data_IF_790559807594
#
_entry.id   IF_790559807594
#
_cell.length_a   1.000
_cell.length_b   1.000
_cell.length_c   1.000
_cell.angle_alpha   90.00
_cell.angle_beta   90.00
_cell.angle_gamma   90.00
#
_symmetry.space_group_name_H-M   'P 1'
#
loop_
_entity.id
_entity.type
_entity.pdbx_description
1 polymer ?
#
# COMPACT_ATOMS: atom_id res chain seq x y z
N UNK A 1 0.85 -20.99 8.30
CA UNK A 1 1.13 -22.08 8.69
C UNK A 1 2.52 -22.67 8.79
N UNK A 2 2.85 -23.13 10.13
CA UNK A 2 4.63 -23.83 9.95
C UNK A 2 4.32 -25.09 9.09
N UNK A 3 5.74 -25.21 9.09
CA UNK A 3 5.88 -27.16 8.12
C UNK A 3 5.55 -28.55 8.68
N UNK A 4 5.13 -28.16 10.30
CA UNK A 4 3.74 -28.93 10.73
C UNK A 4 2.89 -28.61 10.62
N UNK A 5 2.01 -27.59 9.52
CA UNK A 5 0.58 -27.63 9.31
C UNK A 5 0.09 -26.89 10.90
N UNK A 6 0.76 -26.38 11.70
CA UNK A 6 0.11 -25.78 12.66
C UNK A 6 -0.02 -23.87 12.51
N UNK A 7 -0.92 -23.52 13.32
CA UNK A 7 -0.72 -21.76 13.08
C UNK A 7 0.19 -21.45 14.22
N UNK A 8 0.73 -20.46 13.75
CA UNK A 8 1.86 -19.34 14.55
C UNK A 8 1.62 -18.09 15.08
N UNK A 9 0.85 -17.90 14.48
CA UNK A 9 0.72 -15.97 14.55
C UNK A 9 -0.95 -16.26 14.25
N UNK A 10 -1.61 -14.73 14.49
CA UNK A 10 -2.83 -14.32 14.27
C UNK A 10 -2.52 -13.76 13.38
N UNK A 11 -2.79 -13.99 11.62
CA UNK A 11 -2.95 -13.43 10.37
C UNK A 11 -3.98 -12.29 10.25
N UNK A 12 -4.45 -11.77 11.19
CA UNK A 12 -5.18 -10.39 11.38
C UNK A 12 -4.48 -9.44 12.17
N UNK A 13 -3.18 -9.63 12.67
CA UNK A 13 -2.40 -8.38 13.23
C UNK A 13 -1.65 -7.96 12.01
N UNK A 14 -1.32 -6.54 12.67
CA UNK A 14 -0.51 -5.00 11.80
C UNK A 14 0.39 -6.60 10.67
N UNK A 15 0.49 -5.77 9.49
CA UNK A 15 1.33 -6.55 8.90
C UNK A 15 3.23 -6.70 9.13
N UNK A 16 3.13 -5.58 9.59
CA UNK A 16 4.45 -5.30 10.70
C UNK A 16 4.86 -6.81 11.04
N UNK A 17 4.09 -6.60 12.23
CA UNK A 17 3.68 -7.88 13.06
C UNK A 17 3.77 -9.57 12.53
N UNK A 18 2.80 -9.36 11.70
CA UNK A 18 2.99 -10.79 10.78
C UNK A 18 4.42 -11.15 10.19
N UNK A 19 4.81 -10.06 9.55
CA UNK A 19 5.51 -10.29 8.71
C UNK A 19 7.12 -11.09 9.75
N UNK A 20 7.07 -10.06 10.87
CA UNK A 20 8.24 -10.52 11.70
C UNK A 20 7.70 -12.20 12.23
N UNK A 21 6.52 -12.42 13.17
CA UNK A 21 6.57 -13.83 13.12
C UNK A 21 6.76 -14.91 11.80
N UNK A 22 6.27 -14.72 10.59
CA UNK A 22 6.83 -15.57 9.65
C UNK A 22 8.70 -15.62 9.63
N UNK A 23 8.77 -14.32 9.45
CA UNK A 23 10.73 -14.82 9.42
C UNK A 23 11.38 -15.08 10.37
N UNK A 24 10.40 -15.18 11.71
CA UNK A 24 11.29 -15.86 12.87
C UNK A 24 10.62 -17.47 13.20
N UNK A 25 9.89 -17.36 12.14
CA UNK A 25 9.36 -19.21 11.92
C UNK A 25 10.09 -19.71 11.13
N UNK A 26 10.03 -19.19 9.91
CA UNK A 26 11.13 -19.55 8.81
C UNK A 26 12.86 -19.81 9.50
N UNK A 27 13.20 -18.85 10.13
CA UNK A 27 14.34 -18.81 10.68
C UNK A 27 14.45 -20.15 11.22
N UNK A 28 13.82 -20.56 12.90
CA UNK A 28 13.50 -21.13 13.33
C UNK A 28 13.19 -22.40 12.70
N UNK A 29 12.68 -22.86 11.67
CA UNK A 29 12.49 -24.42 11.24
C UNK A 29 13.51 -24.73 9.88
N UNK A 30 14.07 -23.18 9.64
CA UNK A 30 14.97 -23.10 8.44
C UNK A 30 15.03 -23.85 7.03
N UNK A 31 13.15 -22.96 7.09
CA UNK A 31 12.68 -22.70 5.68
C UNK A 31 12.69 -21.68 5.13
N UNK A 32 12.48 -21.17 3.88
CA UNK A 32 12.48 -20.45 2.71
C UNK A 32 11.46 -19.79 3.14
N UNK A 33 10.44 -20.75 3.08
CA UNK A 33 8.82 -20.28 3.37
C UNK A 33 8.06 -20.47 4.41
N UNK A 34 6.51 -19.88 4.32
CA UNK A 34 5.65 -20.74 4.85
C UNK A 34 4.75 -20.99 4.47
N UNK A 35 3.72 -21.82 4.71
CA UNK A 35 2.46 -22.40 4.15
C UNK A 35 1.14 -21.28 3.99
N UNK A 36 0.30 -21.07 3.41
CA UNK A 36 -0.77 -20.06 3.43
C UNK A 36 -2.03 -21.29 2.83
N UNK A 37 -2.66 -21.45 4.14
CA UNK A 37 -4.16 -22.31 3.51
C UNK A 37 -5.55 -21.71 3.38
N UNK A 38 -5.64 -21.93 2.17
CA UNK A 38 -7.19 -21.74 2.06
C UNK A 38 -8.29 -22.66 2.69
N UNK A 39 -7.72 -23.72 3.25
CA UNK A 39 -9.30 -24.28 4.08
C UNK A 39 -10.39 -24.24 4.40
N UNK A 40 -9.88 -22.84 4.95
CA UNK A 40 -11.60 -21.91 5.46
C UNK A 40 -12.39 -21.41 4.36
N UNK A 41 -11.73 -21.49 3.37
CA UNK A 41 -12.32 -20.78 1.77
C UNK A 41 -12.95 -21.58 1.23
N UNK A 42 -14.56 -21.70 0.89
CA UNK A 42 -14.81 -22.70 -0.15
C UNK A 42 -14.35 -22.23 -1.29
N UNK A 43 -14.29 -23.60 -1.99
CA UNK A 43 -13.78 -23.57 -3.21
C UNK A 43 -14.35 -22.48 -4.38
N UNK A 44 -15.86 -22.78 -4.59
CA UNK A 44 -16.22 -21.67 -5.12
C UNK A 44 -15.80 -20.06 -5.12
N UNK A 45 -15.75 -19.78 -3.85
CA UNK A 45 -15.28 -18.73 -4.00
C UNK A 45 -14.13 -18.13 -4.24
N UNK A 46 -12.82 -19.33 -3.93
CA UNK A 46 -11.33 -19.40 -4.03
C UNK A 46 -11.43 -18.97 -5.85
N UNK A 47 -12.17 -20.11 -6.37
CA UNK A 47 -12.10 -19.42 -7.77
C UNK A 47 -13.03 -18.32 -8.25
N UNK A 48 -13.88 -18.12 -7.75
CA UNK A 48 -15.08 -16.89 -8.35
C UNK A 48 -14.17 -15.55 -8.06
N UNK A 49 -13.66 -15.16 -6.87
CA UNK A 49 -12.96 -13.88 -6.36
C UNK A 49 -11.70 -13.98 -6.39
N UNK A 50 -11.07 -14.83 -6.23
CA UNK A 50 -9.57 -14.86 -6.61
C UNK A 50 -8.97 -16.09 -7.67
N UNK A 51 -9.92 -15.84 -9.28
CA UNK A 51 -9.62 -16.66 -10.31
C UNK A 51 -7.75 -16.46 -10.87
N UNK A 52 -7.62 -15.31 -10.99
CA UNK A 52 -6.09 -15.45 -10.79
C UNK A 52 -4.81 -15.92 -9.95
N UNK A 53 -5.25 -15.86 -8.72
CA UNK A 53 -4.58 -16.39 -8.14
C UNK A 53 -4.40 -17.94 -7.91
N UNK A 54 -5.76 -18.23 -8.43
CA UNK A 54 -6.02 -19.91 -8.27
C UNK A 54 -4.62 -20.13 -8.95
N UNK A 55 -5.30 -19.83 -10.74
CA UNK A 55 -4.72 -20.43 -11.91
C UNK A 55 -3.07 -20.03 -11.96
N UNK A 56 -3.09 -19.32 -11.35
CA UNK A 56 -1.13 -19.15 -10.89
C UNK A 56 -0.45 -20.33 -9.96
N UNK A 57 -1.03 -20.45 -8.94
CA UNK A 57 -0.99 -21.47 -7.89
C UNK A 57 -0.88 -22.84 -8.62
N UNK A 58 -2.14 -22.51 -9.57
CA UNK A 58 -2.20 -24.26 -10.17
C UNK A 58 -1.04 -24.22 -11.34
N UNK A 59 -0.57 -23.61 -12.16
CA UNK A 59 0.74 -23.48 -13.05
C UNK A 59 1.76 -23.86 -12.17
N UNK A 60 1.94 -23.59 -11.01
CA UNK A 60 3.33 -24.06 -10.16
C UNK A 60 3.29 -24.66 -9.23
N UNK A 61 2.22 -25.94 -9.75
CA UNK A 61 1.38 -27.09 -8.99
C UNK A 61 1.01 -26.91 -7.97
N UNK A 62 0.51 -25.53 -7.69
CA UNK A 62 -0.32 -26.07 -6.20
C UNK A 62 -1.83 -26.03 -6.20
N UNK A 63 -2.61 -26.97 -6.01
CA UNK A 63 -3.77 -26.66 -5.94
C UNK A 63 -4.23 -26.14 -4.68
N UNK A 64 -4.30 -24.78 -4.52
CA UNK A 64 -4.83 -23.93 -3.03
C UNK A 64 -6.48 -24.36 -2.97
N UNK A 65 -7.69 -25.00 -3.45
CA UNK A 65 -8.42 -25.91 -2.89
C UNK A 65 -8.27 -26.82 -2.47
N UNK A 66 -7.42 -27.59 -2.14
CA UNK A 66 -6.72 -29.18 -1.79
C UNK A 66 -5.48 -28.78 -0.61
N UNK A 67 -5.09 -28.15 -1.24
CA UNK A 67 -3.28 -28.13 -0.32
C UNK A 67 -2.65 -26.58 -0.12
N UNK A 68 -2.18 -26.27 0.55
CA UNK A 68 -1.70 -24.62 1.30
C UNK A 68 -0.48 -24.85 0.08
N UNK A 69 -0.24 -22.92 -0.51
CA UNK A 69 0.57 -22.54 -1.31
C UNK A 69 1.88 -22.02 0.03
N UNK A 70 2.75 -22.63 -1.03
CA UNK A 70 4.68 -21.53 -0.07
C UNK A 70 4.32 -20.28 -0.03
N UNK A 71 4.73 -19.36 0.48
CA UNK A 71 4.43 -17.98 0.75
C UNK A 71 5.74 -17.69 1.63
N UNK A 72 6.31 -16.00 1.00
CA UNK A 72 7.52 -15.27 1.55
C UNK A 72 6.80 -13.89 2.15
N UNK A 73 7.25 -13.52 2.82
CA UNK A 73 6.92 -11.87 3.17
C UNK A 73 7.98 -11.20 1.52
N UNK A 74 6.69 -10.07 0.96
CA UNK A 74 7.27 -9.56 0.13
C UNK A 74 6.72 -7.44 0.09
N UNK A 75 7.92 -6.78 -0.37
CA UNK A 75 7.20 -5.38 -0.33
C UNK A 75 6.42 -5.54 -0.86
N UNK A 76 5.55 -4.68 -0.82
CA UNK A 76 4.24 -4.30 -0.99
C UNK A 76 3.33 -2.54 -1.10
N UNK A 77 3.79 -1.98 -0.03
CA UNK A 77 3.70 -0.77 -0.02
C UNK A 77 4.79 0.09 0.47
N UNK A 78 5.41 1.33 0.25
CA UNK A 78 6.07 1.84 1.37
C UNK A 78 5.31 3.16 2.13
N UNK A 79 5.50 2.87 3.75
CA UNK A 79 5.22 4.08 4.45
C UNK A 79 6.21 4.35 4.33
N UNK A 80 5.71 6.31 4.54
CA UNK A 80 6.70 6.78 4.60
C UNK A 80 7.26 7.63 3.42
N UNK A 81 8.10 8.37 3.02
CA UNK A 81 8.27 8.87 1.79
C UNK A 81 8.88 10.35 2.17
N UNK A 82 8.75 11.19 0.44
CA UNK A 82 8.57 12.60 0.83
C UNK A 82 7.86 13.55 1.46
N UNK A 83 8.33 14.46 2.75
CA UNK A 83 7.36 15.25 3.70
C UNK A 83 6.36 16.08 3.25
N UNK A 84 4.77 16.33 3.07
CA UNK A 84 4.36 16.89 2.62
C UNK A 84 3.17 17.36 3.85
N UNK A 85 2.79 18.34 3.48
CA UNK A 85 1.94 19.32 4.01
C UNK A 85 0.54 18.61 3.68
N UNK A 86 -0.31 18.82 4.11
CA UNK A 86 -2.18 18.44 3.89
C UNK A 86 -2.58 18.89 2.48
N UNK A 87 -1.89 19.75 1.82
CA UNK A 87 -1.66 19.89 0.34
C UNK A 87 -0.91 18.97 -0.31
N UNK A 88 -0.07 18.11 0.01
CA UNK A 88 0.86 17.78 -0.85
C UNK A 88 2.09 18.49 -1.56
N UNK A 89 2.45 19.62 -0.59
CA UNK A 89 3.12 20.82 -0.84
C UNK A 89 4.94 20.09 -0.38
N UNK A 90 5.85 19.93 -0.65
CA UNK A 90 6.84 19.75 0.09
C UNK A 90 7.67 21.35 0.54
N UNK A 91 8.49 20.77 1.52
CA UNK A 91 9.58 21.89 1.89
C UNK A 91 10.10 22.84 0.94
N UNK A 92 10.24 22.46 -0.40
CA UNK A 92 10.78 22.95 -1.67
C UNK A 92 9.66 23.81 -1.61
N UNK A 93 9.82 25.04 -2.43
CA UNK A 93 8.67 25.94 -2.90
C UNK A 93 8.30 24.82 -4.27
N UNK A 94 7.13 25.24 -4.86
CA UNK A 94 6.56 24.77 -6.08
C UNK A 94 6.86 22.64 -6.27
N UNK A 95 7.26 22.60 -5.57
CA UNK A 95 7.32 21.07 -5.46
C UNK A 95 6.17 20.18 -4.65
N UNK A 96 5.86 19.53 -5.17
CA UNK A 96 4.50 18.81 -4.82
C UNK A 96 4.97 17.04 -5.01
N UNK A 97 4.33 16.10 -4.01
CA UNK A 97 4.64 15.17 -4.07
C UNK A 97 3.24 14.33 -3.50
N UNK A 98 2.63 13.01 -4.49
CA UNK A 98 1.40 12.46 -3.94
C UNK A 98 1.44 11.32 -4.22
N UNK A 99 0.91 9.96 -3.37
CA UNK A 99 0.28 8.80 -3.35
C UNK A 99 1.76 8.03 -2.48
N UNK A 100 2.23 7.22 -3.04
CA UNK A 100 2.92 6.42 -2.43
C UNK A 100 4.53 6.68 -1.90
N UNK A 101 4.50 7.69 -2.72
CA UNK A 101 6.02 8.32 -2.72
C UNK A 101 5.83 9.62 -1.68
N UNK A 102 4.70 9.97 -0.97
CA UNK A 102 4.70 11.04 -0.38
C UNK A 102 4.44 10.62 1.40
N UNK A 103 4.81 11.38 2.43
CA UNK A 103 4.50 11.24 3.18
C UNK A 103 3.79 12.20 4.16
N UNK A 104 2.09 11.91 4.04
CA UNK A 104 1.20 13.14 4.52
C UNK A 104 0.86 12.65 5.99
N UNK A 105 1.32 11.06 6.42
CA UNK A 105 1.17 11.37 7.85
C UNK A 105 0.03 9.80 7.83
N UNK A 106 -1.00 10.41 6.67
CA UNK A 106 -2.15 9.27 6.92
C UNK A 106 -2.08 7.48 7.47
N UNK A 107 -0.72 6.91 6.62
CA UNK A 107 -0.72 5.92 7.21
C UNK A 107 -0.37 5.25 8.63
N UNK A 108 0.37 6.32 8.73
CA UNK A 108 1.68 6.22 9.76
C UNK A 108 2.48 4.63 10.09
N UNK A 109 3.02 4.22 10.63
CA UNK A 109 3.31 2.89 10.49
C UNK A 109 3.38 2.00 10.00
N UNK A 110 1.70 1.34 10.03
CA UNK A 110 0.90 0.38 8.68
C UNK A 110 0.09 1.46 8.26
N UNK A 111 0.12 0.75 6.96
CA UNK A 111 -1.22 1.28 6.21
C UNK A 111 -2.48 0.54 6.30
N UNK A 112 -3.62 1.03 6.46
CA UNK A 112 -5.16 0.15 7.01
C UNK A 112 -5.00 -0.48 5.24
N UNK A 113 -5.41 -1.41 5.11
CA UNK A 113 -5.62 -2.11 3.66
C UNK A 113 -6.73 -1.37 2.83
N UNK A 114 -6.22 -1.27 1.69
CA UNK A 114 -7.27 -0.30 0.56
C UNK A 114 -6.89 1.04 0.42
N UNK A 115 -6.88 1.56 2.06
CA UNK A 115 -6.72 3.06 1.85
C UNK A 115 -5.68 4.08 1.11
N UNK A 116 -4.44 3.05 0.41
CA UNK A 116 -3.73 4.19 -0.46
C UNK A 116 -3.82 4.57 -1.95
N UNK A 117 -5.79 4.24 -2.74
CA UNK A 117 -5.50 4.61 -3.54
C UNK A 117 -6.59 5.78 -3.03
N UNK A 118 -7.48 5.52 -1.87
CA UNK A 118 -8.27 6.73 -1.19
C UNK A 118 -7.12 7.91 -1.41
N UNK A 119 -5.81 7.63 -0.65
CA UNK A 119 -5.51 8.79 -0.12
C UNK A 119 -4.67 9.34 -1.50
N UNK A 120 -4.41 8.45 -2.59
CA UNK A 120 -3.73 9.31 -3.54
C UNK A 120 -4.86 10.17 -4.58
N UNK A 121 -6.04 9.42 -4.39
CA UNK A 121 -6.89 10.53 -5.04
C UNK A 121 -7.19 11.83 -3.98
N UNK A 122 -7.53 11.72 -2.48
CA UNK A 122 -7.61 13.06 -1.90
C UNK A 122 -6.52 13.84 -2.08
N UNK A 123 -5.53 13.22 -1.83
CA UNK A 123 -4.12 14.56 -1.77
C UNK A 123 -3.89 14.69 -3.25
N UNK A 124 -3.79 14.28 -4.36
CA UNK A 124 -3.53 14.81 -5.10
C UNK A 124 -4.79 16.33 -6.09
N UNK A 125 -5.66 15.63 -5.55
CA UNK A 125 -6.88 16.95 -5.78
C UNK A 125 -6.30 17.98 -4.86
N UNK A 126 -6.24 17.61 -3.63
CA UNK A 126 -5.90 19.02 -2.48
C UNK A 126 -4.09 19.61 -3.47
N UNK A 127 -3.55 19.05 -3.55
CA UNK A 127 -2.66 19.28 -4.84
C UNK A 127 -3.09 20.58 -6.06
N UNK A 128 -3.86 19.99 -6.51
CA UNK A 128 -4.16 20.22 -7.91
C UNK A 128 -5.03 21.69 -7.31
N UNK A 129 -6.01 21.94 -6.35
CA UNK A 129 -6.71 22.47 -6.15
C UNK A 129 -5.49 23.86 -5.07
N UNK A 130 -4.62 23.34 -4.95
CA UNK A 130 -3.61 24.40 -4.31
C UNK A 130 -2.59 25.47 -5.18
N UNK A 131 -2.40 24.33 -6.15
CA UNK A 131 -1.27 24.77 -7.69
C UNK A 131 -2.54 26.02 -8.29
N UNK A 132 -3.99 25.66 -8.76
CA UNK A 132 -4.72 26.59 -8.95
C UNK A 132 -4.96 28.04 -8.79
N UNK A 133 -4.88 27.74 -7.07
CA UNK A 133 -4.98 29.13 -6.26
C UNK A 133 -3.85 30.14 -6.26
N UNK A 134 -2.36 29.22 -6.01
CA UNK A 134 -1.61 29.80 -6.48
C UNK A 134 -1.18 30.34 -7.57
N UNK A 135 -1.69 29.88 -9.29
CA UNK A 135 -1.77 30.53 -10.16
C UNK A 135 -2.28 31.52 -10.02
N UNK A 136 -3.48 31.33 -9.60
CA UNK A 136 -5.01 32.75 -10.24
C UNK A 136 -4.12 34.24 -9.30
N UNK A 137 -3.82 33.76 -8.00
CA UNK A 137 -3.05 34.97 -6.98
C UNK A 137 -2.01 35.91 -7.98
N UNK A 138 -0.73 35.07 -8.46
CA UNK A 138 -0.29 35.37 -9.33
C UNK A 138 -0.67 36.02 -10.49
N UNK A 139 -1.57 35.87 -11.39
CA UNK A 139 -1.92 36.68 -12.44
C UNK A 139 -2.71 37.79 -12.04
N UNK A 140 -3.90 38.09 -11.06
CA UNK A 140 -4.29 38.96 -10.52
C UNK A 140 -3.29 39.78 -10.03
N UNK A 141 -1.88 39.19 -9.33
CA UNK A 141 -1.26 40.79 -9.31
C UNK A 141 -0.12 41.26 -9.84
N UNK A 142 0.19 40.10 -10.99
CA UNK A 142 1.04 40.63 -12.50
C UNK A 142 -0.42 41.61 -12.79
N UNK A 143 -1.49 41.43 -13.37
CA UNK A 143 -1.95 42.02 -13.80
C UNK A 143 -2.47 43.95 -12.56
N UNK A 144 -2.08 43.46 -11.81
CA UNK A 144 -2.56 44.86 -11.04
C UNK A 144 -1.29 45.87 -11.29
N UNK A 145 -0.21 44.86 -11.69
CA UNK A 145 1.06 45.92 -11.24
C UNK A 145 0.95 46.73 -12.96
N UNK A 146 0.87 45.89 -13.62
CA UNK A 146 0.60 46.46 -15.26
C UNK A 146 -0.60 48.06 -15.11
N UNK A 147 -2.07 47.28 -14.52
CA UNK A 147 -2.78 48.43 -14.17
C UNK A 147 -2.07 49.96 -13.21
N UNK A 148 -1.15 49.35 -12.85
CA UNK A 148 -0.32 50.77 -11.63
C UNK A 148 1.00 51.25 -12.30
N UNK A 149 1.32 51.05 -13.80
CA UNK A 149 2.05 51.55 -14.33
C UNK A 149 1.76 52.15 -15.43
N UNK A 150 0.33 52.45 -15.78
CA UNK A 150 -0.80 53.76 -17.01
C UNK A 150 -1.02 54.23 -16.24
#
# INVERSE_FOLDING_TARGET
LNGKGERFVDELLPRDVVTQAIEKEMEKEGSDHVWLSFKAVPEETIRNHFPHIYEECLKEGYDITKEPAPVVPAQHYFMGGIYVDHFSETTMDHLYAVGETSCNGVHGKNRLASNSLLESLVFAKRAAQKIELTQKGKEEHESNYHAACC
#
